data_IF_633261401145
#
_entry.id   IF_633261401145
#
_cell.length_a   1.000
_cell.length_b   1.000
_cell.length_c   1.000
_cell.angle_alpha   90.00
_cell.angle_beta   90.00
_cell.angle_gamma   90.00
#
_symmetry.space_group_name_H-M   'P 1'
#
loop_
_entity.id
_entity.type
_entity.pdbx_description
1 polymer ?
#
# COMPACT_ATOMS: atom_id res chain seq x y z
N UNK A 1 -9.36 -17.91 11.41
CA UNK A 1 -8.41 -17.14 11.72
C UNK A 1 -8.81 -15.97 12.93
N UNK A 2 -8.20 -15.75 13.56
CA UNK A 2 -8.47 -14.44 14.35
C UNK A 2 -8.46 -12.57 13.89
N UNK A 3 -9.91 -12.20 13.93
CA UNK A 3 -9.61 -10.67 13.75
C UNK A 3 -8.53 -9.97 14.09
N UNK A 4 -8.25 -10.23 14.88
CA UNK A 4 -6.90 -9.39 15.58
C UNK A 4 -5.81 -9.41 14.79
N UNK A 5 -5.52 -10.73 13.54
CA UNK A 5 -4.03 -10.72 12.86
C UNK A 5 -4.84 -10.32 11.87
N UNK A 6 -5.93 -9.73 11.06
CA UNK A 6 -6.11 -8.81 10.14
C UNK A 6 -6.00 -7.66 10.59
N UNK A 7 -6.34 -6.79 11.58
CA UNK A 7 -6.15 -5.69 12.48
C UNK A 7 -4.65 -4.85 12.33
N UNK A 8 -3.44 -6.28 12.66
CA UNK A 8 -2.65 -6.00 12.80
C UNK A 8 -1.91 -5.70 11.44
N UNK A 9 -2.11 -6.43 10.51
CA UNK A 9 -1.56 -6.35 9.03
C UNK A 9 -2.00 -5.21 8.40
N UNK A 10 -3.20 -4.86 8.70
CA UNK A 10 -3.95 -3.42 7.56
C UNK A 10 -2.82 -2.76 7.35
N UNK A 11 -2.79 -1.99 8.68
CA UNK A 11 -2.10 -0.52 8.42
C UNK A 11 -0.43 -0.35 7.37
N UNK A 12 0.29 -1.52 7.91
CA UNK A 12 0.98 -2.33 6.34
C UNK A 12 0.78 -2.26 5.21
N UNK A 13 -0.36 -3.08 4.84
CA UNK A 13 -1.37 -3.33 3.59
C UNK A 13 -1.53 -1.96 3.15
N UNK A 14 -2.02 -1.11 3.69
CA UNK A 14 -2.85 0.64 3.20
C UNK A 14 -1.38 1.05 3.04
N UNK A 15 -0.41 1.10 3.77
CA UNK A 15 1.18 1.70 2.74
C UNK A 15 1.42 1.21 1.64
N UNK A 16 1.47 -0.15 1.48
CA UNK A 16 1.97 -1.03 0.37
C UNK A 16 0.77 -0.13 -0.99
N UNK A 17 -0.35 -0.13 -0.37
CA UNK A 17 -1.31 0.40 -1.49
C UNK A 17 -1.18 2.15 -1.54
N UNK A 18 -0.89 2.78 -1.07
CA UNK A 18 -0.60 3.89 -0.83
C UNK A 18 1.01 4.19 -2.11
N UNK A 19 1.94 3.45 -1.54
CA UNK A 19 3.45 4.09 -1.76
C UNK A 19 2.91 3.16 -3.74
N UNK A 20 2.34 2.37 -4.10
CA UNK A 20 1.73 1.71 -5.72
C UNK A 20 0.66 3.12 -5.87
N UNK A 21 -0.01 3.32 -5.45
CA UNK A 21 -0.59 4.41 -6.11
C UNK A 21 -0.33 5.66 -6.46
N UNK A 22 0.67 6.13 -5.61
CA UNK A 22 1.38 6.91 -5.57
C UNK A 22 2.66 7.41 -6.74
N UNK A 23 3.39 5.90 -6.98
CA UNK A 23 3.95 6.16 -7.73
C UNK A 23 3.25 5.50 -9.26
N UNK A 24 2.20 5.06 -9.45
CA UNK A 24 1.23 4.98 -10.97
C UNK A 24 1.02 6.77 -11.24
N UNK A 25 0.22 7.82 -9.96
CA UNK A 25 -0.50 8.27 -10.55
C UNK A 25 0.80 9.70 -10.73
N UNK A 26 2.15 9.55 -10.43
CA UNK A 26 2.99 10.88 -10.55
C UNK A 26 3.94 10.60 -11.57
N UNK A 27 3.85 9.00 -12.20
CA UNK A 27 5.01 8.32 -13.44
C UNK A 27 3.29 8.84 -14.37
N UNK A 28 2.13 8.87 -14.36
CA UNK A 28 1.44 9.14 -15.20
C UNK A 28 1.38 10.87 -15.26
N UNK A 29 1.70 11.86 -14.57
CA UNK A 29 1.51 12.91 -14.30
C UNK A 29 0.02 13.25 -14.17
N UNK A 30 -1.17 12.60 -13.47
CA UNK A 30 -1.70 12.83 -12.99
C UNK A 30 -2.20 13.37 -11.30
N UNK A 31 -1.00 13.27 -10.35
CA UNK A 31 -0.18 13.99 -9.79
C UNK A 31 0.92 14.90 -10.85
N UNK A 32 0.85 15.93 -9.76
CA UNK A 32 2.17 17.00 -10.07
C UNK A 32 2.72 17.55 -8.58
N UNK A 33 3.77 17.44 -7.79
CA UNK A 33 3.86 17.84 -6.30
C UNK A 33 4.85 18.79 -6.62
N UNK A 34 4.58 19.93 -5.63
CA UNK A 34 6.32 21.25 -5.45
C UNK A 34 7.27 20.29 -4.66
N UNK A 35 8.38 21.05 -4.92
CA UNK A 35 9.32 20.68 -4.55
C UNK A 35 9.41 20.37 -3.19
N UNK A 36 8.80 21.13 -2.31
CA UNK A 36 8.44 21.01 -1.03
C UNK A 36 8.16 19.47 -0.88
N UNK A 37 6.33 19.25 -1.49
CA UNK A 37 5.61 18.37 -0.58
C UNK A 37 6.50 16.75 -1.63
N UNK A 38 7.38 16.84 -2.38
CA UNK A 38 8.39 16.26 -3.12
C UNK A 38 9.19 15.57 -1.83
N UNK A 39 10.10 16.49 -1.43
CA UNK A 39 10.96 16.33 -0.52
C UNK A 39 10.67 15.33 0.65
N UNK A 40 9.26 16.36 1.34
CA UNK A 40 8.70 15.82 2.07
C UNK A 40 8.53 14.40 2.35
N UNK A 41 7.74 13.93 1.36
CA UNK A 41 7.52 12.38 0.77
C UNK A 41 8.93 11.60 0.85
N UNK A 42 9.72 11.82 0.06
CA UNK A 42 10.87 11.67 0.11
C UNK A 42 11.23 11.12 1.45
N UNK A 43 11.53 11.89 2.25
CA UNK A 43 12.36 11.87 3.83
C UNK A 43 11.15 11.28 4.53
N UNK A 44 9.91 10.73 4.51
CA UNK A 44 9.02 10.01 5.30
C UNK A 44 9.23 8.45 4.57
N UNK A 45 9.18 9.09 3.50
CA UNK A 45 9.44 6.88 2.71
C UNK A 45 10.46 6.37 2.62
N UNK A 46 11.64 7.11 2.44
CA UNK A 46 12.78 6.71 2.52
C UNK A 46 13.86 5.45 3.59
N UNK A 47 13.14 6.08 5.25
CA UNK A 47 13.19 4.91 6.23
C UNK A 47 13.08 3.77 6.10
N UNK A 48 11.60 3.63 4.50
CA UNK A 48 11.12 2.03 4.88
C UNK A 48 12.25 1.45 3.77
N UNK A 49 13.18 1.68 3.41
CA UNK A 49 14.45 1.17 2.26
C UNK A 49 15.07 0.36 3.33
N UNK A 50 15.85 0.98 4.46
CA UNK A 50 16.19 0.22 5.84
C UNK A 50 15.73 -0.16 6.79
N UNK A 51 14.47 0.08 6.92
CA UNK A 51 14.14 -0.22 8.40
C UNK A 51 13.69 -2.45 8.10
N UNK A 52 14.18 -2.12 9.50
CA UNK A 52 13.88 -4.39 9.60
C UNK A 52 12.32 -4.43 9.18
N UNK A 53 11.50 -3.74 10.28
CA UNK A 53 10.19 -4.17 11.00
C UNK A 53 9.48 -2.98 10.53
N UNK A 54 8.23 -2.68 10.34
CA UNK A 54 7.22 -1.97 10.04
C UNK A 54 5.90 -2.32 10.61
N UNK A 55 6.19 -1.73 12.52
CA UNK A 55 4.69 -1.84 13.04
C UNK A 55 3.85 -1.01 13.04
N UNK A 56 2.50 -2.32 12.92
CA UNK A 56 0.98 -1.21 12.77
C UNK A 56 0.97 0.02 12.98
N UNK A 57 1.17 0.39 13.64
CA UNK A 57 1.37 1.68 14.52
C UNK A 57 2.11 2.70 13.59
N UNK A 58 3.29 2.63 13.63
CA UNK A 58 3.94 3.00 12.76
C UNK A 58 3.32 3.08 11.21
N UNK A 59 3.44 1.88 10.50
CA UNK A 59 2.41 2.28 8.83
C UNK A 59 1.31 3.01 9.07
N UNK A 60 0.74 3.08 10.51
CA UNK A 60 -0.72 3.78 10.67
C UNK A 60 -0.46 5.39 10.41
N UNK A 61 0.78 5.86 11.39
CA UNK A 61 1.19 7.00 11.52
C UNK A 61 1.97 7.56 10.07
N UNK A 62 2.52 6.72 9.48
CA UNK A 62 3.15 7.06 7.82
C UNK A 62 2.46 6.96 7.19
N UNK A 63 1.15 6.41 7.18
CA UNK A 63 -0.25 6.71 5.72
C UNK A 63 -0.72 8.01 6.41
N UNK A 64 -0.64 8.57 7.52
CA UNK A 64 -1.64 9.62 7.84
C UNK A 64 -0.66 10.64 7.53
N UNK A 65 1.09 10.63 7.92
CA UNK A 65 1.72 12.06 7.40
C UNK A 65 2.32 12.09 6.05
N UNK A 66 1.90 10.96 5.26
CA UNK A 66 2.25 11.34 3.58
C UNK A 66 0.94 11.58 3.31
N UNK A 67 -0.64 11.71 3.48
CA UNK A 67 -2.08 12.02 3.21
C UNK A 67 -1.93 13.77 3.64
N UNK A 68 -0.59 13.87 4.88
CA UNK A 68 -1.21 15.16 4.81
C UNK A 68 -0.19 15.96 4.00
N UNK A 69 1.21 15.51 3.87
CA UNK A 69 1.98 16.29 2.99
C UNK A 69 1.60 16.41 1.26
N UNK A 70 0.12 15.86 1.21
CA UNK A 70 -0.52 16.15 -0.35
C UNK A 70 -1.11 17.42 0.09
N UNK A 71 -1.32 18.26 -1.20
CA UNK A 71 -2.33 19.21 -1.03
C UNK A 71 -3.80 18.80 -1.64
N UNK A 72 -4.67 19.30 -1.18
CA UNK A 72 -6.30 18.99 -0.96
C UNK A 72 -6.76 17.81 -2.63
N UNK A 73 -6.10 18.92 -3.94
CA UNK A 73 -6.45 18.18 -5.49
C UNK A 73 -5.72 16.49 -5.15
N UNK A 74 -4.14 16.75 -4.74
CA UNK A 74 -3.97 15.40 -5.10
C UNK A 74 -4.35 14.32 -3.74
N UNK A 75 -4.44 14.79 -2.88
CA UNK A 75 -5.21 14.02 -1.93
C UNK A 75 -6.65 13.54 -2.43
N UNK A 76 -7.24 13.99 -3.16
CA UNK A 76 -8.54 13.53 -3.71
C UNK A 76 -8.46 12.84 -5.17
N UNK A 77 -7.42 13.03 -5.50
CA UNK A 77 -6.86 12.18 -6.87
C UNK A 77 -6.34 10.75 -6.40
N UNK A 78 -5.47 10.65 -5.16
CA UNK A 78 -4.89 9.26 -4.52
C UNK A 78 -6.26 8.56 -4.13
N UNK A 79 -7.13 9.42 -3.56
CA UNK A 79 -8.32 8.92 -2.92
C UNK A 79 -9.71 8.02 -3.87
N UNK A 80 -9.31 9.09 -4.79
CA UNK A 80 -10.07 8.34 -6.07
C UNK A 80 -9.47 7.26 -6.81
N UNK A 81 -8.45 7.36 -7.11
CA UNK A 81 -7.61 5.93 -7.23
C UNK A 81 -7.31 4.91 -6.29
N UNK A 82 -7.60 4.93 -5.21
CA UNK A 82 -7.96 3.86 -4.11
C UNK A 82 -9.23 3.52 -4.37
N UNK A 83 -9.98 4.25 -4.42
CA UNK A 83 -11.75 4.08 -4.41
C UNK A 83 -11.72 2.80 -6.19
N UNK A 84 -10.97 3.42 -6.79
CA UNK A 84 -10.92 2.57 -8.12
C UNK A 84 -10.67 1.43 -8.18
N UNK A 85 -9.59 1.35 -7.41
CA UNK A 85 -8.50 -0.20 -7.32
C UNK A 85 -9.86 -0.89 -6.14
N UNK A 86 -10.07 -0.60 -5.21
CA UNK A 86 -11.33 -1.31 -4.54
C UNK A 86 -12.63 -1.75 -5.17
N UNK A 87 -13.26 -0.89 -6.08
CA UNK A 87 -13.94 -1.14 -7.16
C UNK A 87 -13.73 -2.70 -8.08
N UNK A 88 -12.27 -2.68 -8.45
CA UNK A 88 -12.11 -3.02 -9.61
C UNK A 88 -11.84 -4.86 -8.57
N UNK A 89 -11.29 -4.68 -7.47
CA UNK A 89 -11.03 -6.20 -6.42
C UNK A 89 -12.66 -6.60 -6.57
N UNK A 90 -13.42 -5.53 -6.10
CA UNK A 90 -14.74 -6.00 -5.62
C UNK A 90 -15.45 -6.64 -7.03
N UNK A 91 -15.92 -6.28 -7.91
CA UNK A 91 -15.50 -6.15 -9.27
C UNK A 91 -15.22 -8.23 -9.46
N UNK A 92 -13.61 -8.00 -9.30
CA UNK A 92 -13.20 -9.37 -9.14
C UNK A 92 -13.90 -10.75 -8.35
N UNK A 93 -13.91 -10.34 -7.44
CA UNK A 93 -14.89 -10.96 -5.92
C UNK A 93 -15.29 -11.25 -6.48
N UNK A 94 -16.49 -10.58 -7.04
CA UNK A 94 -18.23 -10.93 -7.56
C UNK A 94 -18.09 -12.15 -8.55
N UNK A 95 -17.43 -12.07 -9.11
CA UNK A 95 -17.21 -12.62 -10.70
C UNK A 95 -16.59 -14.07 -10.43
N UNK A 96 -15.41 -13.95 -9.85
CA UNK A 96 -15.22 -15.54 -8.91
C UNK A 96 -15.91 -16.28 -7.99
N UNK A 97 -16.68 -17.04 -8.72
CA UNK A 97 -17.19 -17.95 -7.33
C UNK A 97 -16.31 -18.97 -6.37
N UNK A 98 -15.78 -17.95 -5.58
CA UNK A 98 -15.00 -18.29 -4.53
C UNK A 98 -15.68 -19.50 -3.78
N UNK A 99 -15.08 -20.63 -3.88
CA UNK A 99 -15.43 -21.97 -2.98
C UNK A 99 -14.64 -22.44 -2.14
N UNK A 100 -14.45 -22.43 -1.02
CA UNK A 100 -13.81 -22.52 0.21
C UNK A 100 -13.83 -23.82 0.25
N UNK A 101 -12.28 -24.48 0.10
CA UNK A 101 -12.62 -26.42 0.56
C UNK A 101 -12.80 -26.24 1.70
N UNK A 102 -11.86 -25.34 2.82
CA UNK A 102 -11.49 -25.09 4.10
C UNK A 102 -12.13 -24.24 5.58
N UNK A 103 -13.30 -23.58 4.79
CA UNK A 103 -14.31 -22.69 5.59
C UNK A 103 -13.87 -21.28 5.57
N UNK A 104 -14.81 -20.57 6.31
CA UNK A 104 -15.17 -19.02 5.80
C UNK A 104 -14.06 -18.15 5.11
N UNK A 105 -14.11 -18.02 3.94
CA UNK A 105 -12.89 -17.06 3.49
C UNK A 105 -12.90 -15.53 4.09
N UNK A 106 -11.80 -15.31 4.34
CA UNK A 106 -11.58 -13.95 5.15
C UNK A 106 -11.57 -13.14 3.67
N UNK A 107 -13.38 -12.91 3.24
CA UNK A 107 -12.81 -11.37 2.39
C UNK A 107 -12.20 -10.34 2.07
N UNK A 108 -11.68 -9.98 3.11
CA UNK A 108 -10.86 -8.42 3.61
C UNK A 108 -9.51 -9.25 2.93
N UNK A 109 -9.11 -10.21 3.79
CA UNK A 109 -7.45 -10.19 3.07
C UNK A 109 -7.41 -10.53 1.76
N UNK A 110 -8.65 -11.01 1.22
CA UNK A 110 -8.15 -11.56 -0.44
C UNK A 110 -8.78 -10.49 -1.21
N UNK A 111 -9.69 -9.08 -0.66
CA UNK A 111 -8.96 -8.23 -1.04
C UNK A 111 -8.17 -7.32 -1.26
N UNK A 112 -7.10 -7.14 0.06
CA UNK A 112 -6.06 -7.08 -0.18
C UNK A 112 -4.98 -7.35 -1.05
N UNK A 113 -5.15 -8.87 -1.05
CA UNK A 113 -4.55 -9.71 -2.12
C UNK A 113 -4.39 -9.41 -3.88
N UNK A 114 -5.75 -8.27 -3.96
CA UNK A 114 -6.35 -8.08 -5.28
C UNK A 114 -5.60 -7.23 -5.12
N UNK A 115 -4.88 -5.79 -4.35
CA UNK A 115 -4.68 -4.83 -4.30
C UNK A 115 -3.01 -4.42 -3.93
N UNK A 116 -2.66 -4.88 -3.41
CA UNK A 116 -1.09 -5.14 -2.78
C UNK A 116 -0.44 -5.67 -4.09
N UNK A 117 0.67 -4.89 -4.24
CA UNK A 117 1.87 -5.65 -5.33
C UNK A 117 2.32 -6.87 -4.69
N UNK A 118 2.85 -7.97 -5.37
CA UNK A 118 2.83 -9.34 -4.80
C UNK A 118 1.64 -9.90 -4.84
N UNK A 119 0.23 -9.15 -4.90
CA UNK A 119 -0.95 -9.96 -4.57
C UNK A 119 -1.14 -10.70 -3.28
N UNK A 120 -1.93 -12.04 -2.50
CA UNK A 120 -2.27 -12.77 -1.53
C UNK A 120 -1.02 -13.49 -1.06
N UNK A 121 0.42 -13.85 -1.80
CA UNK A 121 1.60 -13.86 -1.69
C UNK A 121 2.10 -13.19 -0.43
N UNK A 122 1.93 -11.86 -0.82
CA UNK A 122 2.55 -10.25 0.27
C UNK A 122 1.65 -10.44 1.39
N UNK A 123 0.11 -10.96 1.30
CA UNK A 123 -0.37 -10.88 2.46
C UNK A 123 -0.31 -11.59 3.12
N UNK A 124 -0.24 -12.79 3.17
CA UNK A 124 -0.08 -14.15 3.91
C UNK A 124 1.76 -13.92 4.35
N UNK A 125 2.29 -13.60 3.84
CA UNK A 125 3.85 -12.98 4.96
C UNK A 125 3.78 -12.19 5.28
N UNK A 126 2.74 -11.17 5.40
CA UNK A 126 2.39 -10.21 6.26
C UNK A 126 1.76 -10.98 7.79
N UNK A 127 0.88 -11.23 7.36
CA UNK A 127 0.66 -12.53 8.96
C UNK A 127 1.10 -12.80 9.77
N UNK A 128 1.12 -11.87 11.36
CA UNK A 128 1.57 -12.32 12.12
C UNK A 128 2.74 -12.18 12.46
N UNK A 129 3.78 -11.14 11.42
CA UNK A 129 4.74 -10.57 11.14
C UNK A 129 5.10 -9.15 11.12
N UNK A 130 6.15 -8.41 11.54
CA UNK A 130 6.17 -7.31 11.50
C UNK A 130 6.70 -6.92 10.61
N UNK A 131 7.67 -7.64 9.91
CA UNK A 131 8.33 -7.58 9.12
C UNK A 131 8.07 -6.25 7.89
N UNK A 132 9.27 -6.02 7.59
CA UNK A 132 8.86 -4.58 6.48
C UNK A 132 8.76 -5.14 4.92
N UNK A 133 8.18 -5.04 4.23
CA UNK A 133 7.73 -5.53 3.06
C UNK A 133 8.76 -4.76 1.75
N UNK A 134 9.09 -3.93 2.12
CA UNK A 134 10.10 -3.00 1.18
C UNK A 134 11.54 -3.17 1.52
N UNK A 135 12.45 -3.83 2.63
CA UNK A 135 13.39 -4.92 2.49
C UNK A 135 13.59 -6.18 1.78
N UNK A 136 12.66 -7.01 1.65
CA UNK A 136 13.00 -7.78 1.11
C UNK A 136 13.18 -7.61 -0.73
N UNK A 137 14.00 -8.02 -1.26
CA UNK A 137 14.14 -8.03 -2.63
C UNK A 137 13.29 -8.21 -3.42
N UNK A 138 12.61 -8.02 -4.47
CA UNK A 138 11.93 -8.18 -5.43
C UNK A 138 10.63 -6.53 -5.67
N UNK A 139 9.60 -7.17 -6.25
CA UNK A 139 8.59 -5.72 -6.78
C UNK A 139 7.84 -5.24 -5.76
N UNK A 140 8.08 -5.16 -4.20
CA UNK A 140 7.69 -4.06 -3.67
C UNK A 140 8.74 -3.31 -3.24
N UNK A 141 10.23 -3.46 -2.47
CA UNK A 141 11.11 -2.83 -2.83
C UNK A 141 11.91 -1.80 -4.53
N UNK A 142 11.51 -2.39 -5.26
CA UNK A 142 11.77 -1.67 -6.70
C UNK A 142 10.79 -0.52 -6.60
N UNK A 143 9.46 -0.67 -6.43
CA UNK A 143 8.16 -0.29 -6.33
C UNK A 143 8.15 1.01 -5.90
N UNK A 144 9.23 1.03 -4.44
CA UNK A 144 9.30 2.15 -3.37
C UNK A 144 11.00 2.70 -4.10
N UNK A 145 12.01 2.50 -4.62
CA UNK A 145 12.59 2.90 -5.36
C UNK A 145 12.72 3.89 -6.60
N UNK A 146 11.23 2.92 -7.52
CA UNK A 146 10.75 3.66 -8.39
C UNK A 146 10.45 5.47 -7.67
N UNK A 147 9.17 4.87 -6.83
CA UNK A 147 8.84 6.40 -6.31
C UNK A 147 9.50 7.11 -5.80
N UNK A 148 10.32 6.40 -5.03
CA UNK A 148 11.17 7.85 -4.61
C UNK A 148 12.61 8.67 -5.90
N UNK A 149 12.80 7.70 -7.13
CA UNK A 149 12.88 8.26 -7.99
C UNK A 149 12.41 9.69 -8.57
N UNK A 150 10.96 9.40 -8.39
CA UNK A 150 10.01 9.88 -9.17
C UNK A 150 9.85 11.66 -8.38
N UNK A 151 10.15 11.49 -6.70
CA UNK A 151 10.51 12.15 -6.38
C UNK A 151 11.89 13.03 -5.88
N UNK A 152 12.47 12.83 -6.77
CA UNK A 152 13.97 13.18 -6.32
C UNK A 152 14.07 13.51 -7.28
N UNK A 153 13.32 14.21 -8.51
CA UNK A 153 13.43 15.06 -10.13
C UNK A 153 12.79 16.22 -9.49
#
# INVERSE_FOLDING_TARGET
>A
MNARVVQDVRPTLDVMITVRLLAELLDRHQIVLDATASRELSDLLRPLITAKALRPTEAAALDSAVRLALAPSQLLALTQARAALEARAQAFMARARFAAPDGPLNRTLIRYGLMVPGGQATVNLLLGTQLNPFTQAGGNADLLVQLLSLLDT
#
